data_IF_106542283629
#
_entry.id   IF_106542283629
#
_cell.length_a   1.000
_cell.length_b   1.000
_cell.length_c   1.000
_cell.angle_alpha   90.00
_cell.angle_beta   90.00
_cell.angle_gamma   90.00
#
_symmetry.space_group_name_H-M   'P 1'
#
loop_
_entity.id
_entity.type
_entity.pdbx_description
1 polymer ?
#
# COMPACT_ATOMS: atom_id res chain seq x y z
N UNK A 1 10.76 41.16 -5.78
CA UNK A 1 11.70 39.93 -6.20
C UNK A 1 11.48 39.26 -7.61
N UNK A 2 12.60 38.84 -7.99
CA UNK A 2 12.70 38.25 -9.33
C UNK A 2 11.49 37.42 -9.64
N UNK A 3 10.77 37.59 -9.98
CA UNK A 3 9.72 36.49 -11.12
C UNK A 3 10.64 34.90 -10.92
N UNK A 4 9.70 34.14 -10.34
CA UNK A 4 10.08 32.98 -10.19
C UNK A 4 9.96 31.86 -11.76
N UNK A 5 10.89 31.68 -12.29
CA UNK A 5 11.32 30.89 -13.66
C UNK A 5 9.28 30.59 -14.10
N UNK A 6 8.85 30.74 -14.92
CA UNK A 6 7.48 29.67 -15.68
C UNK A 6 8.23 28.80 -15.83
N UNK A 7 7.64 27.54 -15.36
CA UNK A 7 7.96 26.24 -16.21
C UNK A 7 7.17 25.39 -16.40
N UNK A 8 6.65 24.55 -17.07
CA UNK A 8 5.79 23.89 -17.20
C UNK A 8 5.67 22.43 -16.12
N UNK A 9 4.58 21.79 -15.94
CA UNK A 9 4.42 20.90 -14.64
C UNK A 9 5.52 19.79 -14.58
N UNK A 10 6.04 19.12 -15.50
CA UNK A 10 7.14 18.10 -15.75
C UNK A 10 8.75 18.66 -15.69
N UNK A 11 8.29 19.99 -15.82
CA UNK A 11 10.03 20.51 -15.82
C UNK A 11 10.50 20.68 -14.08
N UNK A 12 9.55 20.77 -13.34
CA UNK A 12 9.83 20.80 -11.46
C UNK A 12 9.96 19.03 -11.19
N UNK A 13 10.21 18.38 -11.91
CA UNK A 13 10.56 17.23 -11.23
C UNK A 13 11.78 17.23 -11.33
N UNK A 14 12.63 16.67 -10.76
CA UNK A 14 13.90 16.54 -9.86
C UNK A 14 14.35 14.79 -9.62
N UNK A 15 15.80 14.95 -9.19
CA UNK A 15 16.09 13.54 -8.79
C UNK A 15 15.58 13.18 -7.34
N UNK A 16 15.20 11.53 -7.28
CA UNK A 16 15.08 11.48 -6.00
C UNK A 16 15.80 11.51 -5.15
N UNK A 17 15.66 11.64 -3.67
CA UNK A 17 17.14 12.23 -2.69
C UNK A 17 16.81 10.18 -1.84
N UNK A 18 17.61 9.44 -1.66
CA UNK A 18 17.52 8.36 -0.79
C UNK A 18 16.04 7.85 0.12
N UNK A 19 15.49 8.86 0.21
CA UNK A 19 14.78 8.81 1.03
C UNK A 19 13.02 7.97 0.00
N UNK A 20 13.41 8.28 -1.28
CA UNK A 20 12.28 7.26 -2.16
C UNK A 20 12.58 5.79 -2.23
N UNK A 21 11.41 5.10 -2.23
CA UNK A 21 11.30 3.86 -2.30
C UNK A 21 10.92 3.40 -3.76
N UNK A 22 11.57 2.73 -4.03
CA UNK A 22 11.50 2.35 -6.04
C UNK A 22 11.16 1.44 -6.26
N UNK A 23 10.68 1.02 -7.33
CA UNK A 23 10.10 -0.37 -8.08
C UNK A 23 11.29 -1.54 -7.50
N UNK A 24 12.08 -0.75 -7.84
CA UNK A 24 13.32 -2.10 -7.47
C UNK A 24 13.16 -2.63 -5.89
N UNK A 25 13.00 -1.87 -4.99
CA UNK A 25 12.20 -2.16 -3.47
C UNK A 25 10.84 -3.03 -3.11
N UNK A 26 10.20 -2.85 -3.88
CA UNK A 26 9.06 -3.58 -4.00
C UNK A 26 9.03 -4.80 -5.13
N UNK A 27 10.21 -5.12 -5.85
CA UNK A 27 10.22 -6.23 -6.12
C UNK A 27 11.07 -7.63 -5.02
N UNK A 28 12.35 -6.76 -4.17
CA UNK A 28 12.49 -7.14 -3.83
C UNK A 28 11.93 -7.85 -2.20
N UNK A 29 11.74 -6.75 -1.10
CA UNK A 29 10.58 -7.23 -0.24
C UNK A 29 9.29 -5.94 -0.04
N UNK A 30 8.22 -6.11 -0.74
CA UNK A 30 6.97 -5.43 -1.26
C UNK A 30 6.66 -4.86 0.56
N UNK A 31 6.54 -5.54 1.17
CA UNK A 31 6.05 -5.19 2.97
C UNK A 31 7.27 -4.26 3.35
N UNK A 32 8.92 -4.70 3.01
CA UNK A 32 9.57 -3.55 3.91
C UNK A 32 10.06 -2.48 3.28
N UNK A 33 9.55 -2.48 1.91
CA UNK A 33 9.52 -1.33 0.91
C UNK A 33 8.28 -0.37 1.49
N UNK A 34 6.82 -1.22 1.49
CA UNK A 34 6.04 -0.02 2.24
C UNK A 34 6.28 0.35 3.73
N UNK A 35 6.72 -0.37 4.74
CA UNK A 35 7.10 0.27 5.81
C UNK A 35 8.07 1.12 6.01
N UNK A 36 9.23 1.03 4.80
CA UNK A 36 9.99 2.16 5.02
C UNK A 36 9.31 3.69 4.44
N UNK A 37 8.51 3.50 3.39
CA UNK A 37 7.89 4.54 3.12
C UNK A 37 6.78 5.08 3.90
N UNK A 38 6.23 4.23 4.77
CA UNK A 38 5.37 4.76 5.82
C UNK A 38 6.32 5.29 6.72
N UNK A 39 7.10 5.00 7.71
CA UNK A 39 8.08 5.80 8.19
C UNK A 39 8.65 7.02 7.69
N UNK A 40 9.11 7.24 6.62
CA UNK A 40 9.55 8.31 5.88
C UNK A 40 8.18 9.50 5.93
N UNK A 41 7.40 8.85 5.56
CA UNK A 41 5.81 9.48 5.19
C UNK A 41 5.43 10.35 6.82
N UNK A 42 5.67 9.22 7.62
CA UNK A 42 5.39 10.05 9.07
C UNK A 42 6.93 11.09 9.63
N UNK A 43 7.90 10.42 9.26
CA UNK A 43 9.30 11.67 9.59
C UNK A 43 8.74 12.68 8.92
N UNK A 44 8.30 12.85 7.67
CA UNK A 44 8.11 14.12 7.15
C UNK A 44 7.46 15.05 7.92
N UNK A 45 6.22 14.57 8.63
CA UNK A 45 5.29 15.31 9.48
C UNK A 45 5.67 15.65 10.70
N UNK A 46 6.30 14.62 11.21
CA UNK A 46 7.61 14.75 12.60
C UNK A 46 8.06 16.18 12.43
N UNK A 47 8.95 16.09 11.74
CA UNK A 47 9.75 17.14 11.19
C UNK A 47 9.17 18.76 10.94
N UNK A 48 7.89 18.71 9.96
CA UNK A 48 6.74 19.56 10.29
C UNK A 48 6.24 19.82 11.63
N UNK A 49 5.86 19.03 12.42
CA UNK A 49 5.40 19.37 13.83
C UNK A 49 6.27 20.08 14.77
N UNK A 50 7.80 19.46 14.70
CA UNK A 50 8.78 19.98 15.72
C UNK A 50 8.95 21.90 15.13
N UNK A 51 9.10 21.71 14.05
CA UNK A 51 9.32 23.25 13.73
C UNK A 51 8.93 24.02 13.23
N UNK A 52 7.63 23.61 13.08
CA UNK A 52 5.95 24.65 12.65
C UNK A 52 6.43 26.50 13.51
N UNK A 53 5.71 27.59 13.57
CA UNK A 53 5.88 28.58 14.07
C UNK A 53 4.68 28.38 15.46
N UNK A 54 4.97 28.41 16.63
CA UNK A 54 4.64 28.61 17.88
C UNK A 54 4.44 29.63 18.75
N UNK A 55 3.08 29.99 19.43
CA UNK A 55 3.10 31.32 20.16
C UNK A 55 3.74 31.15 21.32
N UNK A 56 3.69 31.78 22.01
CA UNK A 56 4.55 31.91 23.52
C UNK A 56 4.11 30.79 24.48
N UNK A 57 2.55 30.14 24.36
CA UNK A 57 2.26 29.37 24.66
C UNK A 57 2.44 28.41 24.64
N UNK A 58 3.69 27.93 23.31
CA UNK A 58 3.35 26.41 22.92
C UNK A 58 2.46 25.81 22.05
N UNK A 59 1.17 26.48 21.81
CA UNK A 59 0.35 26.49 21.22
C UNK A 59 1.52 26.79 19.41
N UNK A 60 0.41 26.27 18.29
CA UNK A 60 0.70 26.23 16.74
C UNK A 60 0.04 27.54 17.04
N UNK A 61 0.75 28.38 15.84
CA UNK A 61 0.00 29.65 15.01
C UNK A 61 -0.91 29.20 14.33
N UNK A 62 -2.21 30.33 13.66
CA UNK A 62 -2.97 29.72 13.21
C UNK A 62 -2.66 29.37 11.57
N UNK A 63 -1.97 29.82 11.06
CA UNK A 63 -1.27 29.16 9.51
C UNK A 63 -0.47 28.28 9.69
N UNK A 64 0.29 27.53 11.05
CA UNK A 64 0.95 26.23 10.99
C UNK A 64 0.14 25.41 11.32
N UNK A 65 -1.66 25.88 12.11
CA UNK A 65 -2.18 24.90 12.20
C UNK A 65 -3.08 24.19 10.76
N UNK A 66 -3.29 25.64 10.26
CA UNK A 66 -3.97 25.33 8.73
C UNK A 66 -3.04 24.14 7.77
N UNK A 67 -1.73 24.68 7.85
CA UNK A 67 -0.75 24.11 6.70
C UNK A 67 -0.90 22.53 7.71
N UNK A 68 -0.19 21.99 8.66
CA UNK A 68 -0.81 20.95 8.96
C UNK A 68 -1.59 20.39 9.02
N UNK A 69 -2.80 20.95 9.17
CA UNK A 69 -3.91 19.91 8.77
C UNK A 69 -3.70 19.82 7.56
N UNK A 70 -3.95 20.93 6.32
CA UNK A 70 -3.16 20.16 4.79
C UNK A 70 -2.80 18.96 4.51
N UNK A 71 -1.36 19.25 5.31
CA UNK A 71 -0.43 18.30 5.31
C UNK A 71 -0.02 16.43 5.62
N UNK A 72 -1.26 16.81 7.16
CA UNK A 72 -1.89 15.35 7.53
C UNK A 72 -3.10 14.66 6.34
N UNK A 73 -3.47 15.69 5.88
CA UNK A 73 -4.83 14.91 5.16
C UNK A 73 -4.49 14.48 3.94
N UNK A 74 -3.49 14.97 3.40
CA UNK A 74 -2.55 15.00 2.07
C UNK A 74 -1.55 13.82 2.23
N UNK A 75 -1.13 12.93 3.24
CA UNK A 75 -0.39 12.26 3.47
C UNK A 75 -1.00 10.80 3.12
N UNK A 76 -2.51 10.71 4.05
CA UNK A 76 -2.85 9.42 3.58
C UNK A 76 -3.13 8.84 2.99
N UNK A 77 -3.68 9.77 1.74
CA UNK A 77 -3.54 9.27 0.21
C UNK A 77 -2.37 8.56 -0.36
N UNK A 78 -1.37 9.39 0.12
CA UNK A 78 -0.16 9.06 -0.64
C UNK A 78 0.29 7.57 -0.07
N UNK A 79 0.07 7.40 1.45
CA UNK A 79 0.55 6.73 2.26
C UNK A 79 -0.12 4.81 1.34
N UNK A 80 -1.94 5.22 1.56
CA UNK A 80 -2.57 4.08 1.32
C UNK A 80 -2.31 3.78 -0.40
N UNK A 81 -1.96 4.78 -1.14
CA UNK A 81 -0.94 4.75 -2.51
C UNK A 81 -0.47 3.59 -2.54
N UNK A 82 0.37 3.50 -1.83
CA UNK A 82 1.85 3.00 -1.29
C UNK A 82 1.15 1.56 -0.64
N UNK A 83 0.30 1.40 -0.08
CA UNK A 83 0.01 -0.01 0.09
C UNK A 83 -0.81 -0.69 -0.66
N UNK A 84 -1.38 0.06 -1.74
CA UNK A 84 -1.94 -0.45 -2.80
C UNK A 84 -1.12 -1.25 -3.98
N UNK A 85 0.07 -0.24 -3.56
CA UNK A 85 1.62 -0.60 -4.38
C UNK A 85 1.89 -2.31 -3.73
N UNK A 86 2.47 -2.22 -2.53
CA UNK A 86 2.54 -3.64 -1.50
C UNK A 86 1.78 -4.24 -2.05
N UNK A 87 0.05 -4.18 -2.09
CA UNK A 87 -0.67 -5.78 -2.20
C UNK A 87 0.02 -5.77 -3.67
N UNK A 88 -0.12 -5.05 -4.67
CA UNK A 88 0.01 -5.63 -5.92
C UNK A 88 1.38 -6.16 -6.41
N UNK A 89 2.75 -5.70 -5.38
CA UNK A 89 3.24 -6.64 -5.50
C UNK A 89 3.75 -7.65 -5.16
N UNK A 90 3.46 -8.09 -3.73
CA UNK A 90 2.79 -9.30 -2.95
C UNK A 90 1.97 -10.35 -3.70
N UNK A 91 1.00 -10.07 -4.79
CA UNK A 91 0.68 -10.47 -5.16
C UNK A 91 1.17 -11.15 -6.78
N UNK A 92 1.97 -10.23 -7.05
CA UNK A 92 2.66 -10.01 -8.60
C UNK A 92 3.78 -11.61 -8.10
N UNK A 93 4.82 -11.19 -7.15
CA UNK A 93 6.01 -11.68 -6.78
C UNK A 93 5.61 -13.19 -5.99
N UNK A 94 4.68 -13.14 -5.38
CA UNK A 94 3.86 -14.52 -5.50
C UNK A 94 3.19 -15.64 -6.97
N UNK A 95 2.64 -14.94 -7.34
CA UNK A 95 2.22 -15.09 -8.84
C UNK A 95 3.56 -16.22 -9.62
N UNK A 96 4.76 -15.28 -9.78
CA UNK A 96 5.87 -15.65 -10.23
C UNK A 96 6.70 -16.27 -9.73
N UNK A 97 6.94 -16.09 -8.34
CA UNK A 97 7.79 -17.33 -7.36
C UNK A 97 6.54 -18.85 -6.94
N UNK A 98 5.00 -18.66 -7.74
CA UNK A 98 4.16 -20.33 -7.46
C UNK A 98 5.07 -20.85 -8.56
N UNK A 99 5.58 -21.09 -9.92
CA UNK A 99 6.42 -22.31 -10.34
C UNK A 99 7.46 -22.98 -9.11
N UNK A 100 7.39 -22.71 -7.85
CA UNK A 100 7.99 -22.73 -7.07
C UNK A 100 7.26 -23.72 -5.99
N UNK A 101 5.68 -23.97 -6.16
CA UNK A 101 4.89 -24.38 -5.16
C UNK A 101 4.38 -25.97 -5.81
N UNK A 102 4.60 -26.97 -4.68
CA UNK A 102 3.88 -28.01 -5.30
C UNK A 102 2.48 -28.14 -5.25
N UNK A 103 2.26 -29.24 -6.49
CA UNK A 103 0.51 -29.22 -7.37
C UNK A 103 -0.14 -27.73 -7.50
N UNK A 104 1.07 -26.94 -7.70
CA UNK A 104 0.24 -25.36 -8.09
C UNK A 104 -0.27 -25.78 -9.52
N UNK A 105 -1.55 -25.64 -9.22
CA UNK A 105 -2.61 -25.72 -11.13
C UNK A 105 -2.85 -24.59 -11.66
N UNK A 106 -2.01 -23.63 -12.48
CA UNK A 106 -2.17 -22.57 -13.13
C UNK A 106 -3.75 -22.40 -13.99
N UNK A 107 -4.19 -23.53 -14.38
CA UNK A 107 -5.54 -23.43 -14.91
C UNK A 107 -6.72 -23.56 -13.59
N UNK A 108 -6.32 -23.78 -12.93
CA UNK A 108 -7.18 -23.55 -11.60
C UNK A 108 -7.14 -22.53 -11.09
N UNK A 109 -5.53 -21.90 -10.88
CA UNK A 109 -5.97 -20.81 -10.97
C UNK A 109 -6.71 -19.59 -11.63
N UNK A 110 -6.09 -19.74 -12.83
CA UNK A 110 -7.25 -18.65 -13.84
C UNK A 110 -8.68 -18.65 -13.39
N UNK A 111 -8.82 -20.17 -13.35
CA UNK A 111 -10.63 -20.00 -13.28
C UNK A 111 -11.25 -19.77 -12.03
N UNK A 112 -10.57 -19.31 -10.67
CA UNK A 112 -10.93 -18.90 -9.94
C UNK A 112 -10.89 -17.62 -9.56
N UNK A 113 -9.36 -16.90 -10.35
CA UNK A 113 -9.32 -15.13 -10.77
C UNK A 113 -9.55 -14.44 -11.43
N UNK A 114 -10.77 -15.70 -12.29
CA UNK A 114 -11.29 -14.73 -13.57
C UNK A 114 -13.09 -14.91 -13.45
N UNK A 115 -13.17 -15.38 -11.95
CA UNK A 115 -14.58 -15.34 -11.42
C UNK A 115 -14.39 -13.96 -10.37
N UNK A 116 -13.51 -13.51 -9.65
CA UNK A 116 -13.25 -12.56 -9.14
C UNK A 116 -12.91 -11.52 -9.56
N UNK A 117 -12.15 -11.37 -11.48
CA UNK A 117 -11.70 -10.37 -11.74
C UNK A 117 -13.02 -9.83 -13.18
N UNK A 118 -12.92 -9.18 -13.92
CA UNK A 118 -13.20 -8.96 -14.70
C UNK A 118 -11.62 -8.47 -15.98
N UNK A 119 -10.72 -9.46 -15.70
CA UNK A 119 -9.74 -9.40 -16.17
C UNK A 119 -9.90 -9.96 -17.73
N UNK A 120 -9.67 -8.60 -18.77
CA UNK A 120 -9.56 -9.17 -20.59
C UNK A 120 -8.31 -9.28 -20.62
N UNK A 121 -7.22 -9.40 -20.77
CA UNK A 121 -5.40 -9.36 -21.54
C UNK A 121 -5.68 -8.00 -22.23
N UNK A 122 -5.42 -6.86 -21.85
CA UNK A 122 -5.17 -5.90 -22.43
C UNK A 122 -3.54 -6.00 -23.62
N UNK A 123 -3.82 -6.31 -24.16
CA UNK A 123 -2.22 -6.42 -25.23
C UNK A 123 -2.28 -4.70 -25.73
N UNK A 124 -2.39 -3.66 -25.74
CA UNK A 124 -2.13 -2.40 -25.72
C UNK A 124 -1.43 -1.98 -24.45
N UNK A 125 -1.42 -2.26 -23.14
CA UNK A 125 -1.06 -2.41 -21.79
C UNK A 125 0.30 -3.40 -22.06
N UNK A 126 0.24 -4.76 -22.26
CA UNK A 126 1.38 -5.64 -22.40
C UNK A 126 2.91 -5.28 -23.62
N UNK A 127 2.00 -4.22 -24.38
CA UNK A 127 2.62 -3.93 -25.47
C UNK A 127 3.44 -2.21 -25.05
N UNK A 128 2.89 -1.68 -24.22
CA UNK A 128 3.34 -0.52 -23.19
C UNK A 128 4.56 -0.85 -22.55
N UNK A 129 5.20 -2.55 -21.87
CA UNK A 129 6.19 -2.49 -21.62
C UNK A 129 7.25 -3.40 -22.55
N UNK A 130 7.09 -3.39 -23.71
CA UNK A 130 8.22 -3.93 -24.90
C UNK A 130 9.09 -2.79 -24.76
N UNK A 131 10.68 -3.57 -25.01
CA UNK A 131 11.57 -2.79 -24.42
C UNK A 131 12.10 -2.56 -22.96
N UNK A 132 11.38 -2.04 -22.17
CA UNK A 132 11.45 -2.12 -20.50
C UNK A 132 11.73 -3.56 -19.95
N UNK A 133 11.69 -4.74 -20.84
CA UNK A 133 12.22 -6.00 -20.33
C UNK A 133 11.38 -6.67 -18.98
N UNK A 134 10.10 -6.73 -19.35
CA UNK A 134 8.59 -7.05 -18.20
C UNK A 134 9.28 -7.86 -17.61
N UNK A 135 9.75 -8.00 -16.23
CA UNK A 135 10.25 -8.94 -15.72
C UNK A 135 9.49 -10.24 -14.92
N UNK A 136 8.10 -9.94 -14.99
CA UNK A 136 7.09 -10.19 -13.84
C UNK A 136 5.83 -10.46 -14.69
N UNK A 137 5.34 -11.55 -14.76
CA UNK A 137 4.07 -11.30 -15.47
C UNK A 137 2.62 -11.22 -14.22
N UNK A 138 3.20 -11.37 -13.24
CA UNK A 138 2.17 -11.06 -12.03
C UNK A 138 2.37 -9.66 -12.31
N UNK A 139 3.32 -8.88 -12.34
CA UNK A 139 2.94 -7.57 -12.38
C UNK A 139 2.11 -7.33 -13.27
N UNK A 140 1.71 -7.57 -14.42
CA UNK A 140 1.01 -7.17 -15.51
C UNK A 140 -0.76 -7.75 -15.26
N UNK A 141 -0.78 -8.76 -14.60
CA UNK A 141 -1.81 -9.74 -14.01
C UNK A 141 -2.53 -8.45 -12.83
N UNK A 142 -1.44 -8.40 -11.81
CA UNK A 142 -1.98 -7.20 -10.73
C UNK A 142 -2.11 -6.20 -11.21
N UNK A 143 -1.68 -5.26 -12.33
CA UNK A 143 -2.12 -4.46 -12.89
C UNK A 143 -3.47 -4.22 -13.73
N UNK A 144 -3.59 -5.49 -14.40
CA UNK A 144 -5.09 -5.57 -14.85
C UNK A 144 -6.20 -6.12 -13.90
N UNK A 145 -5.96 -5.53 -12.87
CA UNK A 145 -6.49 -6.15 -11.26
C UNK A 145 -7.54 -4.69 -10.95
N UNK A 146 -8.60 -4.89 -10.30
CA UNK A 146 -9.12 -3.56 -10.04
C UNK A 146 -9.52 -4.25 -8.37
N UNK A 147 -10.27 -2.83 -7.90
CA UNK A 147 -10.64 -3.06 -6.06
C UNK A 147 -9.23 -3.46 -5.17
N UNK A 148 -8.22 -3.34 -5.31
CA UNK A 148 -7.28 -3.57 -4.21
C UNK A 148 -7.56 -2.55 -3.08
N UNK A 149 -8.35 -1.51 -3.19
CA UNK A 149 -8.85 -0.98 -2.04
C UNK A 149 -10.25 -1.49 -1.33
N UNK A 150 -10.68 -2.69 -1.81
CA UNK A 150 -11.67 -3.49 -1.03
C UNK A 150 -10.54 -4.54 -0.39
N UNK A 151 -10.85 -4.87 0.94
CA UNK A 151 -9.52 -6.11 1.24
C UNK A 151 -10.22 -7.39 1.48
N UNK A 152 -11.83 -7.30 0.97
CA UNK A 152 -12.29 -8.50 0.77
C UNK A 152 -11.78 -9.40 -0.75
N UNK A 153 -11.55 -8.47 -1.29
CA UNK A 153 -11.66 -8.77 -2.77
C UNK A 153 -10.54 -9.13 -2.90
N UNK A 154 -9.32 -8.23 -2.38
CA UNK A 154 -7.54 -8.71 -2.00
C UNK A 154 -7.63 -9.73 -1.03
N UNK A 155 -8.60 -10.72 -0.44
CA UNK A 155 -8.21 -11.70 -0.02
C UNK A 155 -8.94 -13.17 -0.73
N UNK A 156 -9.68 -12.97 -1.84
CA UNK A 156 -10.35 -13.67 -2.60
C UNK A 156 -9.24 -14.07 -3.34
N UNK A 157 -8.49 -12.96 -4.19
CA UNK A 157 -7.20 -12.79 -4.89
C UNK A 157 -6.45 -13.87 -4.71
N UNK A 158 -5.90 -13.67 -2.80
CA UNK A 158 -4.43 -13.88 -2.69
C UNK A 158 -5.56 -15.72 -2.46
N UNK A 159 -6.88 -16.00 -1.98
CA UNK A 159 -7.35 -17.28 -2.13
C UNK A 159 -7.43 -18.17 -3.19
N UNK A 160 -7.04 -17.50 -4.53
CA UNK A 160 -6.75 -18.08 -5.97
C UNK A 160 -5.73 -19.01 -5.61
N UNK A 161 -4.89 -18.78 -4.82
CA UNK A 161 -3.24 -19.56 -4.83
C UNK A 161 -3.44 -20.65 -4.28
N UNK A 162 -4.36 -21.10 -3.27
CA UNK A 162 -4.85 -22.18 -2.88
C UNK A 162 -4.51 -22.50 -1.36
N UNK A 163 -3.60 -21.36 -1.13
CA UNK A 163 -2.88 -21.21 0.37
C UNK A 163 -3.66 -21.26 1.50
N UNK A 164 -3.47 -21.95 2.60
CA UNK A 164 -4.18 -21.88 3.23
C UNK A 164 -4.16 -20.97 4.38
N UNK A 165 -4.14 -19.57 4.15
CA UNK A 165 -3.96 -18.56 4.99
C UNK A 165 -5.26 -17.63 4.35
N UNK A 166 -5.65 -16.35 5.33
CA UNK A 166 -6.22 -15.46 4.78
C UNK A 166 -5.23 -14.38 4.96
N UNK A 167 -5.28 -13.20 3.29
CA UNK A 167 -4.34 -12.07 3.94
C UNK A 167 -4.73 -11.14 4.76
N UNK A 168 -5.76 -10.80 5.13
CA UNK A 168 -6.49 -10.02 6.02
C UNK A 168 -7.34 -10.38 7.18
N UNK A 169 -7.52 -10.19 8.42
CA UNK A 169 -8.60 -10.82 9.40
C UNK A 169 -9.28 -10.20 9.22
N UNK A 170 -10.79 -10.19 9.84
CA UNK A 170 -12.01 -9.40 9.91
C UNK A 170 -11.65 -8.08 10.60
N UNK A 171 -11.25 -8.24 12.00
CA UNK A 171 -10.51 -6.96 12.30
C UNK A 171 -9.80 -5.78 11.30
N UNK A 172 -8.82 -6.60 10.65
CA UNK A 172 -8.02 -5.43 9.36
C UNK A 172 -8.66 -4.99 8.05
N UNK A 173 -9.86 -5.92 7.84
CA UNK A 173 -10.32 -5.26 6.75
C UNK A 173 -11.56 -4.13 7.24
N UNK A 174 -11.71 -4.26 8.49
CA UNK A 174 -12.65 -2.90 9.00
C UNK A 174 -11.96 -1.67 9.17
N UNK A 175 -10.83 -2.11 9.77
CA UNK A 175 -9.85 -0.80 9.81
C UNK A 175 -9.35 -0.41 8.43
N UNK A 176 -9.31 -1.24 7.65
CA UNK A 176 -8.89 -0.89 5.94
C UNK A 176 -9.79 -0.25 5.35
N UNK A 177 -11.29 -0.47 5.73
CA UNK A 177 -12.71 -0.06 4.91
C UNK A 177 -12.42 1.63 5.20
N UNK A 178 -12.30 1.70 6.75
CA UNK A 178 -12.37 3.18 7.16
C UNK A 178 -11.08 3.88 6.53
N UNK A 179 -9.88 3.31 6.67
CA UNK A 179 -9.00 4.07 5.65
C UNK A 179 -9.27 4.67 4.15
N UNK A 180 -9.72 2.97 3.52
CA UNK A 180 -9.89 3.94 1.95
C UNK A 180 -10.81 4.53 1.64
N UNK A 181 -12.13 4.48 2.97
CA UNK A 181 -13.43 5.55 2.55
C UNK A 181 -12.91 7.06 2.69
N UNK A 182 -11.76 7.03 4.08
CA UNK A 182 -11.53 8.17 3.84
C UNK A 182 -10.36 8.84 3.20
N UNK A 183 -9.33 7.95 2.58
CA UNK A 183 -8.57 8.03 1.53
C UNK A 183 -9.49 8.45 -0.02
N UNK A 184 -10.72 8.05 -0.15
CA UNK A 184 -11.75 8.15 -1.13
C UNK A 184 -12.31 9.49 -1.17
N UNK A 185 -12.91 10.08 0.08
CA UNK A 185 -13.13 11.12 0.65
C UNK A 185 -12.26 12.60 -0.03
N UNK A 186 -11.22 12.25 0.50
CA UNK A 186 -9.94 13.17 0.52
C UNK A 186 -9.50 13.54 -0.95
N UNK A 187 -9.45 12.45 -1.74
CA UNK A 187 -9.10 12.64 -2.92
C UNK A 187 -10.48 12.54 -4.04
N UNK A 188 -11.72 12.26 -3.90
CA UNK A 188 -12.53 12.44 -4.98
C UNK A 188 -13.70 13.45 -4.51
N UNK A 189 -14.15 13.84 -2.96
CA UNK A 189 -15.03 14.86 -2.51
C UNK A 189 -14.43 16.03 -2.05
N UNK A 190 -13.27 16.23 -2.25
CA UNK A 190 -12.58 17.28 -2.09
C UNK A 190 -12.17 17.24 -0.39
N UNK A 191 -12.29 16.27 0.06
CA UNK A 191 -12.22 16.46 1.54
C UNK A 191 -13.34 16.32 2.76
N UNK A 192 -14.12 16.53 1.85
CA UNK A 192 -15.61 16.27 2.34
C UNK A 192 -16.40 14.57 2.59
N UNK A 193 -16.35 14.16 4.02
CA UNK A 193 -16.75 13.04 4.10
C UNK A 193 -18.79 12.78 3.80
N UNK A 194 -18.85 12.59 2.64
CA UNK A 194 -20.62 12.72 2.56
C UNK A 194 -21.37 12.05 3.09
N UNK A 195 -22.68 12.11 3.58
CA UNK A 195 -23.37 11.35 4.12
C UNK A 195 -23.39 9.75 3.25
N UNK A 196 -23.49 9.82 2.06
CA UNK A 196 -23.64 8.54 1.17
C UNK A 196 -21.99 8.05 1.73
N UNK A 197 -20.82 8.39 1.76
CA UNK A 197 -19.57 7.81 1.69
C UNK A 197 -19.75 7.72 3.04
N UNK A 198 -20.12 8.28 4.28
CA UNK A 198 -20.04 7.65 5.88
C UNK A 198 -20.65 6.57 5.84
N UNK A 199 -22.12 6.26 5.20
CA UNK A 199 -23.02 4.87 5.24
C UNK A 199 -22.13 3.89 4.92
N UNK A 200 -21.30 3.51 3.70
CA UNK A 200 -20.45 2.63 3.30
C UNK A 200 -19.32 2.33 4.68
N UNK A 201 -19.55 2.47 5.55
CA UNK A 201 -18.41 2.02 6.96
C UNK A 201 -18.98 2.48 8.18
N UNK A 202 -19.47 1.28 8.77
CA UNK A 202 -20.11 1.51 9.99
C UNK A 202 -19.30 2.37 11.03
N UNK A 203 -18.18 2.27 11.12
CA UNK A 203 -17.42 3.44 12.05
C UNK A 203 -17.37 5.38 11.39
N UNK A 204 -17.84 5.38 10.44
CA UNK A 204 -17.62 6.33 10.20
C UNK A 204 -19.38 7.48 9.71
N UNK A 205 -20.13 5.91 10.09
CA UNK A 205 -21.63 6.63 9.92
C UNK A 205 -21.72 8.16 10.72
N UNK A 206 -21.24 8.25 11.95
CA UNK A 206 -21.84 9.85 12.64
C UNK A 206 -20.65 10.97 11.90
N UNK A 207 -19.97 10.55 11.30
CA UNK A 207 -18.99 11.67 10.53
C UNK A 207 -19.78 12.20 9.12
N UNK A 208 -20.54 12.02 8.67
CA UNK A 208 -21.24 12.51 7.40
C UNK A 208 -22.13 14.02 7.32
N UNK A 209 -21.12 14.42 5.98
CA UNK A 209 -21.85 15.94 5.93
C UNK A 209 -20.58 16.87 6.72
N UNK A 210 -19.44 16.34 6.93
CA UNK A 210 -18.42 16.84 7.82
C UNK A 210 -16.92 16.50 6.55
N UNK A 211 -16.15 17.73 6.80
CA UNK A 211 -14.97 18.33 6.09
C UNK A 211 -14.11 17.01 7.30
N UNK A 212 -13.48 16.05 6.17
CA UNK A 212 -11.74 15.66 7.15
C UNK A 212 -11.14 16.55 7.16
N UNK A 213 -10.59 16.27 8.66
CA UNK A 213 -9.83 16.77 9.69
C UNK A 213 -8.71 15.71 10.72
N UNK A 214 -7.67 15.86 10.56
CA UNK A 214 -7.18 14.95 11.49
C UNK A 214 -6.41 15.54 12.05
N UNK A 215 -5.95 15.01 13.21
CA UNK A 215 -5.24 14.98 14.51
C UNK A 215 -3.60 15.10 14.18
N UNK A 216 -2.67 15.81 14.91
CA UNK A 216 -1.24 15.62 13.97
C UNK A 216 -1.06 14.31 14.16
N UNK A 217 -0.96 14.02 15.29
CA UNK A 217 -0.46 12.34 15.54
C UNK A 217 -1.22 11.39 14.30
N UNK A 218 -2.04 11.69 13.31
CA UNK A 218 -2.95 10.41 12.79
C UNK A 218 -1.89 10.11 11.76
N UNK A 219 -1.24 10.34 11.34
CA UNK A 219 -0.12 9.90 9.93
C UNK A 219 0.77 9.18 10.90
N UNK A 220 1.27 9.14 12.57
CA UNK A 220 2.02 8.38 13.36
C UNK A 220 1.40 7.20 13.53
N UNK A 221 0.24 7.26 13.85
CA UNK A 221 -0.95 5.84 14.35
C UNK A 221 -1.58 4.96 13.11
N UNK A 222 -1.23 6.07 12.15
CA UNK A 222 -1.64 5.06 10.49
C UNK A 222 -0.41 4.20 10.46
N UNK A 223 0.88 4.81 10.64
CA UNK A 223 2.36 3.93 10.03
C UNK A 223 2.38 2.44 11.50
N UNK A 224 1.84 2.95 12.57
CA UNK A 224 2.15 1.97 13.70
C UNK A 224 1.17 1.25 13.57
N UNK A 225 0.09 1.60 13.20
CA UNK A 225 -1.03 0.27 13.11
C UNK A 225 -0.99 -0.40 11.71
N UNK A 226 -0.60 -0.10 10.63
CA UNK A 226 -0.54 -0.68 9.64
C UNK A 226 1.12 -1.41 9.67
N UNK A 227 1.44 -1.48 10.21
CA UNK A 227 3.20 -2.12 10.58
C UNK A 227 2.93 -3.85 11.61
N UNK A 228 2.15 -3.88 12.17
CA UNK A 228 1.71 -5.23 12.64
C UNK A 228 0.68 -6.03 11.76
N UNK A 229 -0.28 -5.35 11.12
CA UNK A 229 -0.93 -5.75 9.77
C UNK A 229 -0.08 -6.65 8.76
N UNK A 230 0.83 -5.72 8.27
CA UNK A 230 2.04 -5.69 7.05
C UNK A 230 2.38 -7.05 7.50
N UNK A 231 2.99 -7.07 8.66
CA UNK A 231 3.94 -8.24 9.03
C UNK A 231 3.14 -9.63 8.90
N UNK A 232 1.42 -9.85 10.02
CA UNK A 232 0.88 -10.62 10.09
C UNK A 232 0.57 -11.68 8.24
N UNK A 233 0.08 -10.67 7.82
CA UNK A 233 -0.29 -10.42 6.37
C UNK A 233 0.77 -11.36 5.40
N UNK A 234 2.26 -10.60 5.77
CA UNK A 234 3.26 -10.88 4.83
C UNK A 234 3.75 -12.22 5.43
N UNK A 235 4.13 -12.14 6.51
CA UNK A 235 4.75 -13.39 7.55
C UNK A 235 3.91 -14.70 7.38
N UNK A 236 2.57 -14.41 7.51
CA UNK A 236 1.93 -15.68 7.63
C UNK A 236 1.32 -16.70 6.12
N UNK A 237 0.92 -15.25 5.00
CA UNK A 237 1.28 -15.75 4.03
C UNK A 237 2.58 -16.69 3.30
N UNK A 238 3.44 -16.14 3.30
CA UNK A 238 4.89 -16.41 3.29
C UNK A 238 4.94 -17.31 4.01
N UNK A 239 4.51 -17.82 5.21
CA UNK A 239 5.25 -19.32 5.83
C UNK A 239 4.40 -20.13 5.16
N UNK A 240 2.81 -19.90 4.53
CA UNK A 240 1.95 -21.06 3.83
C UNK A 240 2.20 -21.18 2.40
N UNK A 241 2.79 -20.42 1.71
CA UNK A 241 3.54 -20.34 0.59
C UNK A 241 4.80 -21.53 0.73
N UNK A 242 5.42 -20.81 1.43
CA UNK A 242 7.07 -21.62 1.65
C UNK A 242 6.88 -23.19 2.80
N UNK A 243 5.60 -23.46 3.07
CA UNK A 243 4.89 -24.75 3.75
C UNK A 243 4.96 -25.80 2.46
N UNK A 244 4.34 -25.14 1.10
CA UNK A 244 4.40 -26.06 0.06
C UNK A 244 5.59 -26.13 -1.10
N UNK A 245 6.37 -25.54 -0.33
CA UNK A 245 7.83 -25.66 -1.71
C UNK A 245 7.73 -26.99 -2.48
N UNK A 246 8.39 -26.95 -3.58
CA UNK A 246 8.71 -28.41 -3.85
C UNK A 246 10.10 -28.81 -3.42
N UNK A 247 10.21 -30.15 -3.16
CA UNK A 247 11.66 -30.70 -2.67
C UNK A 247 13.22 -29.82 -3.60
N UNK A 248 12.66 -30.09 -4.66
CA UNK A 248 14.02 -29.95 -5.49
C UNK A 248 14.28 -28.00 -5.67
N UNK A 249 13.29 -27.58 -4.75
CA UNK A 249 13.96 -25.90 -4.53
C UNK A 249 15.24 -25.67 -4.27
N UNK A 250 16.18 -24.98 -4.91
CA UNK A 250 17.73 -24.83 -4.25
C UNK A 250 17.53 -23.97 -3.34
N UNK A 251 18.69 -24.15 -2.31
CA UNK A 251 19.06 -22.92 -1.37
C UNK A 251 19.08 -21.73 -1.74
N UNK A 252 19.64 -20.92 -3.01
CA UNK A 252 19.63 -20.00 -4.17
C UNK A 252 17.84 -19.40 -3.91
N UNK A 253 17.38 -19.94 -4.86
CA UNK A 253 16.10 -19.88 -5.49
C UNK A 253 15.01 -19.95 -3.69
N UNK A 254 15.53 -20.73 -2.35
CA UNK A 254 14.30 -20.47 -1.49
C UNK A 254 15.48 -19.11 -0.27
N UNK A 255 16.44 -18.64 -1.06
CA UNK A 255 16.92 -17.73 0.20
C UNK A 255 16.15 -16.17 -0.75
N UNK A 256 15.93 -16.40 -1.98
CA UNK A 256 15.44 -15.51 -3.18
C UNK A 256 13.73 -15.23 -2.75
N UNK A 257 13.07 -16.54 -2.35
CA UNK A 257 11.70 -16.50 -1.69
C UNK A 257 11.48 -15.87 -0.01
N UNK A 258 12.56 -16.74 0.82
CA UNK A 258 12.47 -15.97 2.30
C UNK A 258 12.76 -14.35 2.17
N UNK A 259 13.65 -14.05 0.79
CA UNK A 259 13.81 -12.45 1.29
C UNK A 259 13.02 -11.92 0.59
N UNK A 260 11.93 -12.24 -0.57
CA UNK A 260 10.69 -11.51 -0.49
C UNK A 260 9.69 -11.73 0.22
N UNK A 261 9.34 -12.68 1.05
CA UNK A 261 8.56 -12.68 2.67
C UNK A 261 9.11 -11.79 3.73
N UNK A 262 10.28 -11.24 3.55
CA UNK A 262 10.79 -10.73 4.85
C UNK A 262 9.93 -9.61 4.87
N UNK A 263 10.01 -9.29 6.41
CA UNK A 263 9.69 -7.92 6.45
C UNK A 263 10.85 -7.55 7.40
N UNK A 264 11.02 -6.17 7.06
CA UNK A 264 11.79 -5.11 8.21
C UNK A 264 11.25 -4.20 8.26
N UNK A 265 11.48 -2.90 9.04
CA UNK A 265 11.07 -1.84 9.41
C UNK A 265 12.10 -0.93 10.15
N UNK A 266 12.67 0.25 9.87
CA UNK A 266 13.82 0.71 10.53
C UNK A 266 13.03 1.33 12.33
N UNK A 267 11.47 0.78 12.67
CA UNK A 267 10.68 1.09 13.54
C UNK A 267 10.72 -0.51 14.01
N UNK A 268 11.46 -1.25 14.30
CA UNK A 268 10.89 -2.40 14.72
C UNK A 268 10.28 -3.05 15.82
N UNK A 269 10.05 -2.07 16.69
CA UNK A 269 9.07 -2.37 17.84
C UNK A 269 7.70 -2.15 17.68
N UNK A 270 7.61 -1.22 16.08
CA UNK A 270 5.85 -1.45 16.16
C UNK A 270 5.54 -2.80 15.13
N UNK A 271 6.64 -3.64 14.85
CA UNK A 271 6.06 -5.06 14.33
C UNK A 271 5.11 -6.07 15.69
N UNK A 272 5.09 -5.66 16.65
CA UNK A 272 4.65 -6.64 17.72
C UNK A 272 3.37 -6.10 17.63
#
# INVERSE_FOLDING_TARGET
MAGRPRKEFQEYLTESTSSHVSHADYLESPASAFLKHSVEAKSAIDLCIRHFPKNQNETYKKDAIDSLQHLVVAVLPTVMGHFETYQRYLFAGTFDLSVFLANFDVDDFFKKLSKETNIQIDWPRLAAHRASGASSVGTLLSDSMSGWHDPERVNKYFGCFGLPYQLFTNDDKERLLTLWQLRHSIVHTGGTLTLADAQKVASLNTFGGRNISFENNFIFEVSRKLHPLVQASTNGFGSAFIGRLIGSTTEEDRQKIDKFFEVKSSVAVWLN
#
